data_IF_959124201497
#
_entry.id   IF_959124201497
#
_cell.length_a   1.000
_cell.length_b   1.000
_cell.length_c   1.000
_cell.angle_alpha   90.00
_cell.angle_beta   90.00
_cell.angle_gamma   90.00
#
_symmetry.space_group_name_H-M   'P 1'
#
loop_
_entity.id
_entity.type
_entity.pdbx_description
1 polymer ?
#
# COMPACT_ATOMS: atom_id res chain seq x y z
N UNK A 1 44.29 42.67 1.79
CA UNK A 1 43.06 42.76 0.55
C UNK A 1 42.48 41.71 0.20
N UNK A 2 41.00 41.65 0.65
CA UNK A 2 40.02 40.88 0.75
C UNK A 2 40.45 39.64 1.71
N UNK A 3 39.82 38.99 2.45
CA UNK A 3 38.33 39.09 3.81
C UNK A 3 37.25 38.10 2.62
N UNK A 4 36.90 37.22 4.07
CA UNK A 4 35.53 36.18 3.78
C UNK A 4 36.20 34.94 3.48
N UNK A 5 35.74 34.24 4.76
CA UNK A 5 35.19 34.02 5.75
C UNK A 5 33.80 33.19 5.91
N UNK A 6 33.83 32.44 6.19
CA UNK A 6 32.37 31.61 7.06
C UNK A 6 31.28 31.05 6.36
N UNK A 7 29.99 30.13 6.63
CA UNK A 7 30.03 28.83 7.44
C UNK A 7 28.95 27.78 6.56
N UNK A 8 30.09 26.47 7.45
CA UNK A 8 28.95 25.18 8.10
C UNK A 8 27.43 25.72 7.92
N UNK A 9 26.69 24.38 7.88
CA UNK A 9 25.07 23.87 8.72
C UNK A 9 23.90 24.48 7.94
N UNK A 10 23.05 23.53 7.76
CA UNK A 10 21.45 23.57 8.49
C UNK A 10 21.09 22.28 7.72
N UNK A 11 21.08 20.88 8.42
CA UNK A 11 19.90 20.77 9.51
C UNK A 11 18.16 21.70 8.98
N UNK A 12 17.47 20.98 8.10
CA UNK A 12 16.25 21.30 8.13
C UNK A 12 15.72 20.69 9.05
N UNK A 13 15.28 20.94 10.15
CA UNK A 13 14.61 20.59 11.19
C UNK A 13 12.55 21.16 10.95
N UNK A 14 11.85 20.38 11.18
CA UNK A 14 10.80 20.33 11.92
C UNK A 14 10.53 21.97 12.02
N UNK A 15 9.19 22.45 11.51
CA UNK A 15 8.52 23.68 12.49
C UNK A 15 7.29 23.65 11.92
N UNK A 16 6.17 23.09 11.91
CA UNK A 16 4.67 23.20 12.60
C UNK A 16 5.00 25.08 13.02
N UNK A 17 4.46 25.47 12.13
CA UNK A 17 3.44 26.62 12.58
C UNK A 17 1.98 26.52 11.92
N UNK A 18 1.03 25.92 12.58
CA UNK A 18 -0.24 26.41 12.44
C UNK A 18 -0.73 28.02 12.53
N UNK A 19 -0.87 28.75 11.28
CA UNK A 19 -1.64 30.01 11.32
C UNK A 19 -2.75 29.76 10.78
N UNK A 20 -3.82 30.41 11.75
CA UNK A 20 -5.10 30.44 12.23
C UNK A 20 -5.47 31.63 10.73
N UNK A 21 -6.57 31.17 10.77
CA UNK A 21 -8.08 32.49 10.67
C UNK A 21 -8.01 33.08 9.12
N UNK A 22 -9.09 32.60 8.42
CA UNK A 22 -10.61 33.45 8.08
C UNK A 22 -11.23 32.95 6.88
N UNK A 23 -11.95 31.90 7.31
CA UNK A 23 -13.36 31.80 6.78
C UNK A 23 -14.45 31.50 7.94
N UNK A 24 -15.16 32.37 8.06
CA UNK A 24 -16.17 32.59 8.56
C UNK A 24 -17.26 31.98 7.45
N UNK A 25 -17.76 30.51 7.25
CA UNK A 25 -19.31 30.14 6.42
C UNK A 25 -19.78 29.13 7.45
N UNK A 26 -21.11 29.61 7.43
CA UNK A 26 -21.93 28.15 8.40
C UNK A 26 -22.37 26.82 7.88
N UNK A 27 -22.31 26.26 8.55
CA UNK A 27 -23.51 25.03 8.04
C UNK A 27 -23.03 24.09 8.37
N UNK A 28 -23.62 23.00 8.99
CA UNK A 28 -23.25 21.17 9.22
C UNK A 28 -23.24 20.02 8.30
N UNK A 29 -22.67 19.24 7.75
CA UNK A 29 -22.83 18.05 7.43
C UNK A 29 -21.94 17.35 7.28
N UNK A 30 -22.16 15.87 8.17
CA UNK A 30 -20.88 14.92 8.31
C UNK A 30 -21.18 14.53 6.74
N UNK A 31 -19.52 14.31 6.57
CA UNK A 31 -19.22 13.20 5.72
C UNK A 31 -17.65 13.43 6.08
N UNK A 32 -17.48 12.64 6.47
CA UNK A 32 -15.80 11.87 6.86
C UNK A 32 -16.40 10.51 6.11
N UNK A 33 -15.64 10.73 5.28
CA UNK A 33 -15.32 9.91 3.29
C UNK A 33 -14.02 9.41 3.86
N UNK A 34 -13.76 8.58 5.11
CA UNK A 34 -12.36 7.68 5.04
C UNK A 34 -12.15 7.35 3.68
N UNK A 35 -11.44 7.93 2.91
CA UNK A 35 -10.75 7.45 1.58
C UNK A 35 -9.64 6.40 2.63
N UNK A 36 -10.19 5.36 1.50
CA UNK A 36 -9.46 3.75 1.63
C UNK A 36 -8.35 4.05 0.46
N UNK A 37 -7.41 4.73 1.16
CA UNK A 37 -5.99 4.84 0.23
C UNK A 37 -5.78 3.71 -0.18
N UNK A 38 -6.30 2.87 -1.47
CA UNK A 38 -5.28 1.83 -1.98
C UNK A 38 -3.84 2.58 -1.96
N UNK A 39 -3.14 2.28 -1.28
CA UNK A 39 -1.81 2.92 -1.76
C UNK A 39 -1.16 1.58 -3.34
N UNK A 40 -2.26 1.33 -3.99
CA UNK A 40 -1.56 1.65 -5.55
C UNK A 40 -0.91 2.71 -5.58
N UNK A 41 0.32 2.72 -5.28
CA UNK A 41 0.78 4.37 -5.99
C UNK A 41 0.75 4.14 -7.66
N UNK A 42 0.09 4.25 -7.91
CA UNK A 42 0.00 4.82 -9.38
C UNK A 42 0.69 5.74 -10.17
N UNK A 43 2.14 5.75 -10.22
CA UNK A 43 2.75 6.53 -11.02
C UNK A 43 1.93 6.40 -12.15
N UNK A 44 2.11 7.94 -12.63
CA UNK A 44 0.96 8.08 -14.20
C UNK A 44 1.75 7.86 -15.08
N UNK A 45 2.02 6.38 -15.46
CA UNK A 45 2.39 5.65 -16.56
C UNK A 45 1.77 4.26 -17.08
N UNK A 46 0.90 4.14 -18.16
CA UNK A 46 0.90 2.83 -18.71
C UNK A 46 0.17 1.64 -18.24
N UNK A 47 -1.00 0.76 -18.33
CA UNK A 47 -1.62 0.03 -17.89
C UNK A 47 -0.11 -1.23 -17.72
N UNK A 48 -0.20 -1.75 -16.51
CA UNK A 48 0.64 -2.37 -15.71
C UNK A 48 0.92 -4.05 -16.89
N UNK A 49 2.34 -3.78 -17.30
CA UNK A 49 2.42 -5.45 -18.09
C UNK A 49 1.21 -6.60 -17.27
N UNK A 50 1.05 -7.57 -18.28
CA UNK A 50 -0.10 -8.76 -17.52
C UNK A 50 1.19 -9.66 -16.21
N UNK A 51 2.30 -9.32 -16.71
CA UNK A 51 3.38 -10.61 -15.96
C UNK A 51 3.36 -9.77 -14.44
N UNK A 52 3.54 -8.34 -14.49
CA UNK A 52 4.10 -7.97 -13.19
C UNK A 52 2.49 -7.55 -12.53
N UNK A 53 1.47 -7.29 -13.06
CA UNK A 53 0.42 -7.22 -12.36
C UNK A 53 -0.02 -8.64 -11.74
N UNK A 54 0.53 -9.35 -12.32
CA UNK A 54 0.16 -11.02 -11.87
C UNK A 54 1.03 -11.20 -10.50
N UNK A 55 2.38 -10.79 -10.75
CA UNK A 55 3.13 -11.43 -9.67
C UNK A 55 2.89 -10.44 -8.71
N UNK A 56 2.96 -9.14 -8.70
CA UNK A 56 1.89 -8.08 -7.35
C UNK A 56 0.80 -9.01 -6.80
N UNK A 57 -0.49 -9.26 -7.41
CA UNK A 57 -1.18 -9.94 -6.88
C UNK A 57 -0.83 -11.18 -5.96
N UNK A 58 -0.06 -11.61 -7.05
CA UNK A 58 0.72 -12.92 -5.81
C UNK A 58 1.16 -12.85 -4.64
N UNK A 59 2.04 -11.58 -5.00
CA UNK A 59 2.42 -11.31 -3.62
C UNK A 59 1.67 -10.32 -2.31
N UNK A 60 0.23 -9.74 -3.03
CA UNK A 60 -0.28 -9.46 -1.94
C UNK A 60 -1.17 -10.76 -1.49
N UNK A 61 -1.64 -11.47 -2.34
CA UNK A 61 -2.02 -12.91 -1.84
C UNK A 61 -1.38 -13.58 -0.60
N UNK A 62 0.23 -13.76 -0.88
CA UNK A 62 1.26 -14.18 0.04
C UNK A 62 0.97 -13.15 1.42
N UNK A 63 0.96 -12.09 1.64
CA UNK A 63 1.16 -10.97 2.43
C UNK A 63 -0.94 -11.05 3.22
N UNK A 64 -1.32 -11.48 2.32
CA UNK A 64 -3.04 -11.46 2.90
C UNK A 64 -2.95 -13.06 3.74
N UNK A 65 -1.85 -13.88 2.98
CA UNK A 65 -1.61 -15.22 4.12
C UNK A 65 -1.11 -15.29 5.42
N UNK A 66 -0.04 -14.07 5.43
CA UNK A 66 0.71 -13.68 6.26
C UNK A 66 -0.18 -13.13 7.17
N UNK A 67 -0.74 -11.69 7.07
CA UNK A 67 -2.12 -11.05 7.81
C UNK A 67 -2.93 -12.27 8.99
N UNK A 68 -3.64 -13.62 7.97
CA UNK A 68 -4.45 -14.56 8.14
C UNK A 68 -3.92 -15.08 9.66
N UNK A 69 -2.42 -15.68 9.27
CA UNK A 69 -1.66 -15.75 9.84
C UNK A 69 -1.59 -15.52 11.39
N UNK A 70 -2.16 -14.11 11.30
CA UNK A 70 -1.74 -13.05 12.71
C UNK A 70 -3.19 -13.17 13.16
N UNK A 71 -4.29 -13.36 12.68
CA UNK A 71 -5.43 -13.36 13.01
C UNK A 71 -6.50 -12.54 12.53
N UNK A 72 -6.20 -11.72 11.53
CA UNK A 72 -6.63 -10.74 10.76
C UNK A 72 -6.55 -11.29 9.30
N UNK A 73 -7.36 -10.37 7.83
CA UNK A 73 -9.08 -10.52 8.39
C UNK A 73 -9.47 -12.26 7.96
N UNK A 74 -10.55 -11.95 7.83
CA UNK A 74 -11.30 -12.92 7.67
C UNK A 74 -10.86 -13.82 6.60
N UNK A 75 -11.02 -15.04 6.11
CA UNK A 75 -10.60 -15.83 5.32
C UNK A 75 -11.37 -15.43 3.90
N UNK A 76 -12.25 -14.79 3.79
CA UNK A 76 -13.29 -14.78 2.71
C UNK A 76 -12.16 -13.71 2.10
N UNK A 77 -11.50 -12.65 2.47
CA UNK A 77 -10.92 -12.08 1.58
C UNK A 77 -9.74 -12.82 0.18
N UNK A 78 -9.28 -13.48 1.14
CA UNK A 78 -8.27 -14.66 0.15
C UNK A 78 -8.81 -15.34 -0.77
N UNK A 79 -10.39 -16.00 -0.57
CA UNK A 79 -11.18 -16.09 -2.11
C UNK A 79 -11.13 -15.11 -3.13
N UNK A 80 -11.95 -13.77 -2.88
CA UNK A 80 -11.91 -13.10 -3.89
C UNK A 80 -10.55 -12.28 -4.41
N UNK A 81 -9.15 -12.56 -3.97
CA UNK A 81 -8.16 -11.91 -4.53
C UNK A 81 -7.65 -13.29 -5.40
N UNK A 82 -7.54 -14.54 -5.11
CA UNK A 82 -7.42 -15.71 -5.27
C UNK A 82 -8.35 -16.05 -6.95
N UNK A 83 -9.64 -15.48 -6.93
CA UNK A 83 -10.49 -15.44 -8.06
C UNK A 83 -10.05 -14.43 -8.78
N UNK A 84 -9.77 -13.61 -7.89
CA UNK A 84 -9.28 -12.26 -9.31
C UNK A 84 -8.02 -12.46 -9.74
N UNK A 85 -7.00 -13.50 -9.30
CA UNK A 85 -5.74 -13.59 -9.94
C UNK A 85 -6.15 -14.87 -10.90
N UNK A 86 -7.05 -15.75 -10.76
CA UNK A 86 -7.55 -16.41 -12.16
C UNK A 86 -7.96 -15.74 -13.09
N UNK A 87 -8.67 -14.93 -13.10
CA UNK A 87 -9.27 -13.88 -14.37
C UNK A 87 -7.77 -13.34 -15.03
N UNK A 88 -6.64 -13.20 -14.27
CA UNK A 88 -5.47 -12.58 -15.02
C UNK A 88 -5.24 -13.79 -16.36
N UNK A 89 -4.48 -12.96 -17.16
CA UNK A 89 -4.01 -14.10 -17.87
C UNK A 89 -2.60 -14.84 -17.60
N UNK A 90 -2.19 -16.48 -17.96
CA UNK A 90 -1.56 -17.08 -17.21
C UNK A 90 0.30 -16.45 -17.00
N UNK A 91 1.12 -16.41 -16.09
CA UNK A 91 2.27 -15.35 -16.61
C UNK A 91 3.21 -16.51 -16.99
N UNK A 92 3.91 -15.82 -18.03
CA UNK A 92 5.38 -15.93 -18.43
C UNK A 92 6.14 -17.17 -17.87
N UNK A 93 6.38 -16.04 -16.53
CA UNK A 93 7.27 -17.69 -15.41
C UNK A 93 6.28 -17.76 -14.47
N UNK A 94 5.80 -18.86 -13.71
CA UNK A 94 5.16 -19.17 -12.83
C UNK A 94 5.95 -19.46 -11.27
N UNK A 95 7.43 -19.99 -11.82
CA UNK A 95 8.08 -19.49 -10.65
C UNK A 95 8.40 -18.43 -9.95
N UNK A 96 8.34 -17.23 -10.75
CA UNK A 96 8.81 -15.91 -10.46
C UNK A 96 7.33 -15.59 -9.70
N UNK A 97 6.34 -15.93 -9.77
CA UNK A 97 5.16 -15.67 -9.78
C UNK A 97 4.99 -16.50 -8.46
N UNK A 98 5.21 -17.58 -7.92
CA UNK A 98 5.34 -18.26 -6.45
C UNK A 98 6.38 -17.66 -5.74
N UNK A 99 7.62 -17.56 -6.16
CA UNK A 99 8.62 -16.42 -5.21
C UNK A 99 8.06 -15.49 -4.83
N UNK A 100 7.12 -14.27 -5.23
CA UNK A 100 6.44 -13.37 -4.95
C UNK A 100 5.80 -13.37 -3.85
N UNK A 101 4.95 -14.59 -3.88
CA UNK A 101 4.07 -14.95 -2.97
C UNK A 101 4.19 -15.58 -1.98
N UNK A 102 5.57 -16.61 -1.86
CA UNK A 102 5.74 -16.78 -0.57
C UNK A 102 6.90 -16.04 0.37
N UNK A 103 7.55 -14.48 -0.65
CA UNK A 103 7.89 -13.94 -0.31
C UNK A 103 6.82 -12.89 0.76
N UNK A 104 5.48 -12.72 -0.28
CA UNK A 104 4.36 -12.35 0.98
C UNK A 104 4.22 -13.11 2.09
N UNK A 105 3.88 -14.58 1.90
CA UNK A 105 3.46 -14.90 3.38
C UNK A 105 4.99 -14.69 4.38
N UNK A 106 5.71 -14.62 3.89
CA UNK A 106 7.34 -14.06 4.94
C UNK A 106 6.68 -12.51 5.27
N UNK A 107 5.58 -11.74 5.36
CA UNK A 107 5.48 -10.40 5.35
C UNK A 107 6.07 -9.45 4.59
N UNK A 108 6.73 -9.70 3.45
CA UNK A 108 7.43 -8.76 2.46
C UNK A 108 6.20 -8.59 1.23
N UNK A 109 6.92 -6.57 1.03
CA UNK A 109 5.52 -5.97 0.17
C UNK A 109 6.43 -6.41 -1.16
N UNK A 110 6.20 -6.12 -2.42
CA UNK A 110 7.06 -5.85 -3.38
C UNK A 110 6.43 -4.47 -3.55
N UNK A 111 7.20 -3.29 -3.74
CA UNK A 111 6.47 -2.02 -3.84
C UNK A 111 7.54 -1.57 -5.30
N UNK A 112 6.73 -2.12 -6.35
CA UNK A 112 7.88 -2.47 -7.69
C UNK A 112 8.73 -3.53 -7.52
N UNK A 113 9.89 -3.73 -9.22
CA UNK A 113 10.39 -5.14 -9.18
C UNK A 113 11.89 -5.32 -7.98
N UNK A 114 12.48 -3.35 -7.93
CA UNK A 114 13.23 -3.40 -6.65
C UNK A 114 12.93 -2.76 -5.33
N UNK A 115 11.93 -2.99 -4.53
CA UNK A 115 11.94 -2.42 -3.56
C UNK A 115 11.07 -3.04 -2.80
N UNK A 116 11.26 -3.42 -1.68
CA UNK A 116 10.48 -4.63 -0.66
C UNK A 116 10.71 -4.02 1.00
N UNK A 117 9.88 -3.98 1.01
CA UNK A 117 9.27 -3.72 2.64
C UNK A 117 8.51 -4.29 3.44
N UNK A 118 9.07 -4.33 4.27
CA UNK A 118 8.08 -5.11 5.45
C UNK A 118 6.61 -4.93 5.73
N UNK A 119 5.81 -5.69 5.82
CA UNK A 119 4.17 -5.29 6.31
C UNK A 119 4.09 -4.38 7.12
N UNK A 120 4.62 -4.42 8.19
CA UNK A 120 4.57 -3.75 9.80
C UNK A 120 5.29 -2.60 8.95
N UNK A 121 6.40 -2.04 8.29
CA UNK A 121 7.02 -1.16 8.03
C UNK A 121 5.86 -0.49 7.11
N UNK A 122 4.81 -1.02 6.33
CA UNK A 122 4.09 -0.47 4.95
C UNK A 122 3.09 0.07 6.08
N UNK A 123 2.52 -0.53 7.14
CA UNK A 123 1.52 -0.20 8.05
C UNK A 123 1.63 1.03 8.93
N UNK A 124 2.81 1.07 9.63
CA UNK A 124 3.49 2.23 10.15
C UNK A 124 3.95 3.32 8.99
N UNK A 125 3.97 3.56 8.03
CA UNK A 125 4.39 4.33 6.90
C UNK A 125 2.68 4.92 6.15
N UNK A 126 2.28 3.98 6.41
CA UNK A 126 0.71 4.80 6.36
C UNK A 126 -0.78 4.99 7.66
N UNK A 127 0.76 5.02 8.66
CA UNK A 127 0.02 5.61 9.97
C UNK A 127 -0.78 4.52 10.70
N UNK A 128 -1.08 3.76 9.60
CA UNK A 128 -2.12 2.18 10.61
C UNK A 128 -1.43 1.53 11.77
N UNK A 129 -1.96 0.48 12.84
CA UNK A 129 -1.71 -0.38 13.21
C UNK A 129 -1.49 -2.18 12.06
N UNK A 130 -0.54 -3.24 12.47
CA UNK A 130 -0.96 -3.85 11.68
C UNK A 130 -2.02 -4.78 11.16
N UNK A 131 -2.28 -4.70 12.19
CA UNK A 131 -4.31 -5.42 12.43
C UNK A 131 -4.85 -4.80 10.97
N UNK A 132 -5.12 -3.10 11.49
CA UNK A 132 -5.84 -2.18 10.60
C UNK A 132 -5.43 -1.89 9.21
N UNK A 133 -4.11 -2.44 9.18
CA UNK A 133 -4.06 -2.83 7.36
C UNK A 133 -4.65 -4.01 7.08
N UNK A 134 -4.27 -4.71 7.79
CA UNK A 134 -4.56 -6.22 7.60
C UNK A 134 -6.46 -6.37 7.71
N UNK A 135 -6.73 -5.80 7.94
CA UNK A 135 -8.36 -5.48 7.83
C UNK A 135 -8.67 -4.63 6.81
N UNK A 136 -7.98 -3.93 6.22
CA UNK A 136 -7.89 -3.10 4.70
C UNK A 136 -8.38 -4.26 3.71
N UNK A 137 -7.66 -5.48 3.61
CA UNK A 137 -8.05 -6.54 2.58
C UNK A 137 -9.27 -7.08 2.61
N UNK A 138 -10.07 -7.19 3.81
CA UNK A 138 -11.81 -7.20 3.50
C UNK A 138 -12.51 -6.11 2.83
N UNK A 139 -11.70 -4.98 2.86
CA UNK A 139 -12.68 -3.54 2.13
C UNK A 139 -12.01 -3.88 0.97
N UNK A 140 -10.86 -4.22 0.15
CA UNK A 140 -10.01 -4.14 -1.26
C UNK A 140 -10.61 -4.98 -1.74
N UNK A 141 -11.15 -6.69 -0.49
CA UNK A 141 -11.49 -8.03 -1.68
C UNK A 141 -13.31 -7.41 -2.12
N UNK A 142 -14.05 -6.29 -1.42
CA UNK A 142 -15.36 -6.00 -1.83
C UNK A 142 -14.81 -5.22 -3.44
N UNK A 143 -14.16 -4.41 -3.32
CA UNK A 143 -13.64 -3.56 -4.11
C UNK A 143 -13.58 -4.47 -5.64
N UNK A 144 -12.53 -5.05 -5.74
CA UNK A 144 -12.10 -6.38 -6.24
C UNK A 144 -13.84 -6.74 -7.26
N UNK A 145 -14.13 -7.49 -6.05
CA UNK A 145 -15.72 -7.82 -6.33
C UNK A 145 -16.63 -7.54 -7.43
N UNK A 146 -16.91 -6.12 -6.95
CA UNK A 146 -17.24 -4.89 -7.84
C UNK A 146 -16.70 -4.67 -9.47
N UNK A 147 -15.69 -5.45 -9.47
CA UNK A 147 -14.66 -5.10 -10.72
C UNK A 147 -14.44 -6.20 -11.57
N UNK A 148 -15.05 -7.51 -11.46
CA UNK A 148 -15.52 -8.40 -11.91
C UNK A 148 -16.58 -8.43 -12.45
#
# INVERSE_FOLDING_TARGET
MSDTVFPNSRRIALRFVCRLARFLITAPMVLATCASVLAIQTSAAQAPDPDSLYRQISNQLGVLQYCIGKGFPSQGAAVIYESFLASLPAPADPATAAHYRKKGTEGVIYNGEDSQIAVEQMAEGVSQTLPEYCKSYDENAEALKAAQ
#
